data_IF_927076178207
#
_entry.id   IF_927076178207
#
_cell.length_a   1.000
_cell.length_b   1.000
_cell.length_c   1.000
_cell.angle_alpha   90.00
_cell.angle_beta   90.00
_cell.angle_gamma   90.00
#
_symmetry.space_group_name_H-M   'P 1'
#
loop_
_entity.id
_entity.type
_entity.pdbx_description
1 polymer ?
#
# COMPACT_ATOMS: atom_id res chain seq x y z
N UNK A 1 30.84 12.40 16.75
CA UNK A 1 29.57 12.67 15.44
C UNK A 1 29.09 11.64 14.39
N UNK A 2 27.94 11.94 14.04
CA UNK A 2 27.70 10.98 12.69
C UNK A 2 28.85 11.36 11.53
N UNK A 3 29.63 11.42 10.98
CA UNK A 3 30.53 11.69 9.69
C UNK A 3 29.26 11.90 8.11
N UNK A 4 28.79 10.63 8.49
CA UNK A 4 27.59 10.44 7.12
C UNK A 4 26.88 11.08 7.32
N UNK A 5 26.35 11.47 8.48
CA UNK A 5 24.99 12.84 8.62
C UNK A 5 25.63 14.33 8.42
N UNK A 6 26.61 14.42 8.95
CA UNK A 6 27.40 16.09 8.39
C UNK A 6 27.33 16.10 7.07
N UNK A 7 28.27 15.00 6.39
CA UNK A 7 28.40 14.84 5.33
C UNK A 7 27.62 15.16 4.36
N UNK A 8 25.98 14.56 4.58
CA UNK A 8 24.80 14.53 3.71
C UNK A 8 24.27 16.13 3.66
N UNK A 9 24.13 16.89 4.89
CA UNK A 9 23.80 18.26 5.57
C UNK A 9 25.07 19.10 4.38
N UNK A 10 26.09 18.85 4.63
CA UNK A 10 26.97 19.78 4.09
C UNK A 10 27.04 19.45 2.57
N UNK A 11 26.51 18.76 1.94
CA UNK A 11 26.44 18.81 0.61
C UNK A 11 27.30 19.04 -0.15
N UNK A 12 28.43 19.99 -0.58
CA UNK A 12 29.65 20.08 -0.94
C UNK A 12 30.40 20.51 0.49
N UNK A 13 31.73 19.68 0.59
CA UNK A 13 32.61 19.92 1.89
C UNK A 13 34.04 19.76 1.40
N UNK A 14 35.00 20.62 1.68
CA UNK A 14 36.50 20.38 2.22
C UNK A 14 37.23 19.29 3.54
N UNK A 15 37.91 18.69 3.46
CA UNK A 15 38.65 18.37 4.63
C UNK A 15 38.44 18.96 5.53
N UNK A 16 38.67 19.99 5.41
CA UNK A 16 39.20 20.94 6.65
C UNK A 16 37.47 20.92 7.40
N UNK A 17 36.68 21.88 6.52
CA UNK A 17 35.48 21.91 6.14
C UNK A 17 34.60 21.04 7.90
N UNK A 18 34.97 19.97 7.26
CA UNK A 18 34.32 18.75 8.43
C UNK A 18 34.62 18.28 9.67
N UNK A 19 36.11 18.65 9.27
CA UNK A 19 37.16 18.15 10.37
C UNK A 19 36.90 19.24 11.37
N UNK A 20 36.66 20.59 10.77
CA UNK A 20 36.35 21.45 11.52
C UNK A 20 34.63 21.79 12.29
N UNK A 21 34.29 21.14 11.72
CA UNK A 21 32.47 21.09 12.50
C UNK A 21 32.32 19.59 13.63
N UNK A 22 33.36 18.41 13.06
CA UNK A 22 33.24 17.43 13.77
C UNK A 22 34.51 17.44 14.99
N UNK A 23 35.15 18.07 14.85
CA UNK A 23 36.43 18.64 15.86
C UNK A 23 37.19 16.72 16.19
N UNK A 24 37.12 16.39 15.02
CA UNK A 24 38.19 15.06 14.60
C UNK A 24 38.79 15.15 13.42
N UNK A 25 39.75 13.73 13.52
CA UNK A 25 40.23 13.38 12.26
C UNK A 25 38.92 12.79 11.21
N UNK A 26 38.81 13.42 9.91
CA UNK A 26 37.60 12.22 9.09
C UNK A 26 38.11 11.74 8.09
N UNK A 27 39.36 11.14 7.86
CA UNK A 27 40.11 10.56 6.65
C UNK A 27 39.46 9.31 6.60
N UNK A 28 39.51 8.51 7.53
CA UNK A 28 39.24 6.85 7.64
C UNK A 28 37.80 6.99 7.26
N UNK A 29 36.92 7.48 7.93
CA UNK A 29 35.74 7.72 7.15
C UNK A 29 34.55 8.30 6.14
N UNK A 30 35.65 9.03 5.64
CA UNK A 30 35.67 9.67 4.24
C UNK A 30 36.06 8.56 3.40
N UNK A 31 37.28 8.25 4.00
CA UNK A 31 37.69 6.82 2.56
C UNK A 31 36.52 5.88 2.54
N UNK A 32 35.69 5.66 4.01
CA UNK A 32 34.88 4.47 3.84
C UNK A 32 33.53 4.63 3.42
N UNK A 33 33.45 6.30 3.30
CA UNK A 33 32.15 6.85 2.32
C UNK A 33 32.40 6.78 0.89
N UNK A 34 33.67 7.26 0.76
CA UNK A 34 34.15 7.16 -1.15
C UNK A 34 33.90 5.33 -1.43
N UNK A 35 34.71 4.80 -0.55
CA UNK A 35 34.29 3.28 -1.26
C UNK A 35 33.35 2.87 -0.99
N UNK A 36 32.18 2.91 -0.62
CA UNK A 36 30.51 3.23 -0.44
C UNK A 36 29.96 4.12 -1.64
N UNK A 37 30.73 4.40 -2.76
CA UNK A 37 29.66 5.66 -3.25
C UNK A 37 28.54 6.62 -2.54
N UNK A 38 28.88 6.55 -1.94
CA UNK A 38 27.94 7.64 -1.09
C UNK A 38 28.45 9.18 -0.95
N UNK A 39 29.60 9.63 -1.05
CA UNK A 39 30.45 10.76 -1.72
C UNK A 39 31.32 10.81 -2.53
N UNK A 40 31.47 11.60 -3.31
CA UNK A 40 32.37 11.96 -4.64
C UNK A 40 33.52 12.72 -4.00
N UNK A 41 34.94 12.84 -4.98
CA UNK A 41 35.71 13.78 -4.70
C UNK A 41 36.02 13.98 -6.00
N UNK A 42 35.94 15.54 -6.22
CA UNK A 42 36.46 16.11 -7.52
C UNK A 42 36.90 17.19 -7.14
N UNK A 43 38.19 17.83 -7.72
CA UNK A 43 38.87 18.80 -7.63
C UNK A 43 39.07 19.46 -6.16
N UNK A 44 39.69 18.44 -5.21
CA UNK A 44 39.41 18.90 -3.90
C UNK A 44 38.39 18.88 -2.59
N UNK A 45 37.05 18.65 -3.58
CA UNK A 45 35.61 18.78 -3.01
C UNK A 45 35.43 17.35 -3.09
N UNK A 46 34.35 17.28 -1.80
CA UNK A 46 33.87 16.10 -1.49
C UNK A 46 32.29 16.80 -1.78
N UNK A 47 31.24 15.95 -2.54
CA UNK A 47 30.29 16.12 -2.56
C UNK A 47 29.69 14.82 -2.10
N UNK A 48 28.71 15.09 -1.61
CA UNK A 48 27.57 13.75 -1.12
C UNK A 48 26.61 13.16 -2.60
N UNK A 49 26.86 12.07 -2.45
CA UNK A 49 25.87 11.35 -3.89
C UNK A 49 24.65 11.28 -3.09
N UNK A 50 23.92 12.35 -3.55
CA UNK A 50 22.23 12.05 -3.38
C UNK A 50 22.21 11.40 -4.55
N UNK A 51 21.83 10.05 -4.47
CA UNK A 51 21.22 9.21 -5.34
C UNK A 51 19.92 9.61 -5.38
N UNK A 52 20.32 10.04 -6.66
CA UNK A 52 19.01 11.29 -7.34
C UNK A 52 17.72 9.91 -7.57
N UNK A 53 17.06 9.94 -6.62
CA UNK A 53 15.74 9.36 -7.29
C UNK A 53 15.00 10.30 -8.20
N UNK A 54 15.53 9.71 -9.66
CA UNK A 54 15.52 10.25 -10.73
C UNK A 54 14.00 10.47 -11.10
N UNK A 55 13.55 11.68 -10.67
CA UNK A 55 11.96 11.58 -11.03
C UNK A 55 10.53 10.93 -10.60
N UNK A 56 9.49 11.33 -10.09
CA UNK A 56 8.33 10.70 -9.57
C UNK A 56 8.07 10.19 -10.98
N UNK A 57 8.55 8.98 -11.32
CA UNK A 57 7.57 8.55 -12.55
C UNK A 57 6.37 8.22 -12.67
N UNK A 58 5.74 9.02 -13.12
CA UNK A 58 4.10 9.01 -13.11
C UNK A 58 3.80 8.39 -14.44
N UNK A 59 3.16 7.24 -14.07
CA UNK A 59 2.65 5.82 -15.35
C UNK A 59 1.05 6.12 -15.19
N UNK A 60 0.86 5.72 -16.38
CA UNK A 60 -1.26 5.65 -16.47
C UNK A 60 -1.13 4.20 -16.73
N UNK A 61 -1.98 4.07 -15.79
CA UNK A 61 -2.13 2.58 -15.72
C UNK A 61 -3.96 2.54 -16.20
N UNK A 62 -4.21 1.63 -17.33
CA UNK A 62 -4.93 1.67 -18.01
C UNK A 62 -5.80 -0.14 -17.02
N UNK A 63 -6.56 -0.47 -17.22
CA UNK A 63 -7.28 -1.36 -16.82
C UNK A 63 -7.31 -2.44 -18.00
N UNK A 64 -6.19 -4.14 -17.57
CA UNK A 64 -6.55 -4.61 -18.53
C UNK A 64 -7.91 -5.10 -18.71
N UNK A 65 -8.02 -5.21 -20.55
CA UNK A 65 -9.70 -6.01 -20.81
C UNK A 65 -9.46 -7.19 -20.17
N UNK A 66 -11.06 -7.42 -19.46
CA UNK A 66 -11.51 -7.95 -18.49
C UNK A 66 -11.64 -9.54 -19.50
N UNK A 67 -10.76 -10.39 -18.43
CA UNK A 67 -10.57 -11.69 -18.99
C UNK A 67 -11.44 -12.70 -18.78
N UNK A 68 -12.80 -12.15 -18.10
CA UNK A 68 -13.68 -12.99 -16.74
C UNK A 68 -12.99 -14.37 -16.79
N UNK A 69 -11.82 -14.22 -16.06
CA UNK A 69 -11.53 -15.85 -15.38
C UNK A 69 -12.09 -16.35 -14.15
N UNK A 70 -12.44 -17.60 -14.11
CA UNK A 70 -13.27 -17.83 -13.16
C UNK A 70 -12.60 -18.75 -12.28
N UNK A 71 -12.42 -17.94 -10.84
CA UNK A 71 -11.05 -17.97 -9.97
C UNK A 71 -12.05 -17.99 -8.47
N UNK A 72 -11.92 -19.52 -7.83
CA UNK A 72 -12.60 -19.65 -6.86
C UNK A 72 -11.97 -18.03 -5.21
N UNK A 73 -12.34 -18.15 -4.61
CA UNK A 73 -12.36 -17.40 -3.86
C UNK A 73 -11.29 -17.67 -2.77
N UNK A 74 -10.75 -19.08 -2.69
CA UNK A 74 -9.34 -19.49 -1.85
C UNK A 74 -8.77 -19.18 -2.68
N UNK A 75 -8.49 -19.91 -4.36
CA UNK A 75 -7.25 -18.97 -5.41
C UNK A 75 -6.91 -17.78 -5.32
N UNK A 76 -8.43 -17.29 -5.15
CA UNK A 76 -8.26 -15.60 -5.31
C UNK A 76 -7.15 -14.95 -3.92
N UNK A 77 -7.99 -15.92 -2.52
CA UNK A 77 -7.07 -15.58 -1.29
C UNK A 77 -5.89 -15.59 -1.53
N UNK A 78 -5.04 -16.74 -2.11
CA UNK A 78 -4.14 -17.44 -2.33
C UNK A 78 -3.03 -16.62 -2.88
N UNK A 79 -4.31 -16.40 -4.37
CA UNK A 79 -2.95 -15.81 -4.60
C UNK A 79 -2.74 -13.98 -4.38
N UNK A 80 -3.35 -13.39 -4.23
CA UNK A 80 -3.75 -12.43 -3.18
C UNK A 80 -2.31 -12.09 -2.09
N UNK A 81 -2.40 -12.85 -1.23
CA UNK A 81 -1.72 -13.24 -0.24
C UNK A 81 -0.27 -13.39 -0.83
N UNK A 82 0.15 -13.96 -1.69
CA UNK A 82 1.72 -14.21 -2.02
C UNK A 82 2.12 -13.56 -3.36
N UNK A 83 0.83 -12.77 -3.99
CA UNK A 83 1.30 -11.46 -4.97
C UNK A 83 1.03 -9.73 -4.60
N UNK A 84 0.45 -9.94 -3.29
CA UNK A 84 0.50 -8.59 -2.78
C UNK A 84 0.74 -8.41 -1.86
N UNK A 85 0.40 -9.04 -0.16
CA UNK A 85 0.22 -9.24 0.88
C UNK A 85 1.56 -9.16 1.02
N UNK A 86 2.47 -10.56 1.24
CA UNK A 86 3.62 -11.10 1.09
C UNK A 86 4.88 -9.99 0.73
N UNK A 87 4.48 -9.42 -0.53
CA UNK A 87 5.02 -8.41 -0.94
C UNK A 87 5.53 -6.72 -0.52
N UNK A 88 4.09 -6.60 -0.16
CA UNK A 88 4.25 -5.19 0.57
C UNK A 88 3.65 -4.98 1.50
N UNK A 89 3.28 -5.70 2.18
CA UNK A 89 2.54 -5.73 3.62
C UNK A 89 3.65 -5.85 4.95
N UNK A 90 3.41 -5.66 5.91
CA UNK A 90 4.10 -6.14 7.15
C UNK A 90 4.24 -7.85 7.85
N UNK A 91 4.59 -8.45 8.37
CA UNK A 91 4.25 -9.73 8.81
C UNK A 91 2.91 -10.21 9.52
N UNK A 92 2.79 -8.73 10.75
CA UNK A 92 1.35 -8.85 11.43
C UNK A 92 0.28 -8.66 10.58
N UNK A 93 0.66 -7.93 9.41
CA UNK A 93 -0.72 -7.79 8.46
C UNK A 93 -1.04 -9.21 7.83
N UNK A 94 0.07 -9.45 7.40
CA UNK A 94 0.13 -11.02 6.65
C UNK A 94 -1.20 -12.05 7.71
N UNK A 95 -0.35 -12.27 9.18
CA UNK A 95 -1.03 -13.09 10.14
C UNK A 95 -2.64 -12.56 10.57
N UNK A 96 -2.81 -11.24 10.26
CA UNK A 96 -4.34 -10.84 10.62
C UNK A 96 -4.84 -10.98 9.36
N UNK A 97 -4.43 -10.86 8.23
CA UNK A 97 -5.53 -10.79 7.23
C UNK A 97 -5.92 -12.59 7.00
N UNK A 98 -4.21 -13.67 7.30
CA UNK A 98 -4.86 -14.51 6.53
C UNK A 98 -6.18 -14.84 7.87
N UNK A 99 -5.90 -14.43 9.16
CA UNK A 99 -7.15 -14.77 10.10
C UNK A 99 -8.53 -14.55 9.54
N UNK A 100 -8.69 -12.89 9.01
CA UNK A 100 -10.08 -12.58 8.46
C UNK A 100 -10.05 -13.50 8.07
N UNK A 101 -9.72 -13.86 7.15
CA UNK A 101 -9.77 -14.63 5.28
C UNK A 101 -10.48 -16.11 5.31
N UNK A 102 -9.75 -16.74 6.86
CA UNK A 102 -10.04 -17.80 7.09
C UNK A 102 -11.20 -17.88 7.74
N UNK A 103 -11.21 -16.92 9.13
CA UNK A 103 -12.63 -16.92 9.95
C UNK A 103 -13.82 -16.47 9.76
N UNK A 104 -13.62 -15.31 8.91
CA UNK A 104 -14.13 -14.21 8.78
C UNK A 104 -14.97 -14.21 7.24
N UNK A 105 -14.34 -14.31 6.23
CA UNK A 105 -14.64 -14.41 4.87
C UNK A 105 -15.01 -15.27 4.02
N UNK A 106 -13.99 -16.20 4.40
CA UNK A 106 -14.41 -17.59 3.42
C UNK A 106 -15.30 -18.74 3.97
N UNK A 107 -15.39 -19.01 5.12
CA UNK A 107 -16.32 -19.76 5.70
C UNK A 107 -18.09 -19.20 4.90
N UNK A 108 -18.12 -17.76 4.12
CA UNK A 108 -19.48 -17.40 4.05
C UNK A 108 -19.63 -17.19 2.43
N UNK A 109 -18.19 -17.13 1.38
CA UNK A 109 -18.50 -16.86 0.41
C UNK A 109 -17.72 -17.56 -0.64
N UNK A 110 -17.38 -18.79 -0.02
CA UNK A 110 -16.65 -20.18 -0.97
C UNK A 110 -17.60 -20.77 -1.80
N UNK A 111 -19.03 -20.50 -1.78
CA UNK A 111 -19.71 -21.22 -2.48
C UNK A 111 -19.89 -20.54 -3.85
N UNK A 112 -19.10 -19.16 -4.17
CA UNK A 112 -19.08 -18.13 -4.59
C UNK A 112 -18.07 -18.67 -5.71
N UNK A 113 -17.94 -17.83 -7.20
CA UNK A 113 -16.60 -17.53 -7.21
C UNK A 113 -16.49 -16.31 -7.36
N UNK A 114 -15.27 -15.53 -7.91
CA UNK A 114 -14.55 -14.21 -7.63
C UNK A 114 -15.80 -13.10 -7.77
N UNK A 115 -15.96 -13.61 -9.65
CA UNK A 115 -16.61 -13.24 -10.70
C UNK A 115 -18.20 -12.82 -10.11
N UNK A 116 -18.83 -13.63 -9.25
CA UNK A 116 -20.20 -13.72 -9.19
C UNK A 116 -20.27 -12.73 -7.57
N UNK A 117 -19.57 -12.15 -7.05
CA UNK A 117 -19.48 -11.57 -6.21
C UNK A 117 -19.89 -10.30 -6.28
N UNK A 118 -21.42 -9.61 -6.03
CA UNK A 118 -22.04 -8.23 -5.90
C UNK A 118 -22.36 -7.96 -5.00
N UNK A 119 -22.85 -6.37 -4.68
CA UNK A 119 -23.07 -5.72 -3.39
C UNK A 119 -24.09 -6.69 -2.38
N UNK A 120 -25.39 -7.54 -3.27
CA UNK A 120 -26.07 -8.26 -2.35
C UNK A 120 -25.10 -9.06 -1.37
N UNK A 121 -24.17 -10.03 -2.46
CA UNK A 121 -23.75 -10.88 -1.56
C UNK A 121 -22.40 -9.96 -0.37
N UNK A 122 -22.54 -9.23 -0.60
CA UNK A 122 -21.25 -7.92 0.92
C UNK A 122 -22.51 -7.82 1.50
N UNK A 123 -23.73 -7.28 1.66
CA UNK A 123 -24.48 -7.35 2.26
C UNK A 123 -25.12 -8.17 3.33
N UNK A 124 -25.34 -9.57 2.76
CA UNK A 124 -25.01 -10.70 3.29
C UNK A 124 -24.56 -10.95 4.32
N UNK A 125 -22.49 -10.77 3.96
CA UNK A 125 -21.88 -10.99 4.68
C UNK A 125 -21.82 -10.80 5.91
N UNK A 126 -22.26 -9.17 5.59
CA UNK A 126 -22.00 -8.08 6.91
C UNK A 126 -23.09 -8.55 7.56
N UNK A 127 -24.42 -8.63 7.12
CA UNK A 127 -25.74 -9.10 8.39
C UNK A 127 -24.90 -10.34 9.15
N UNK A 128 -24.34 -11.40 8.64
CA UNK A 128 -23.54 -12.37 9.35
C UNK A 128 -22.57 -12.16 10.00
N UNK A 129 -21.97 -11.13 9.95
CA UNK A 129 -20.87 -10.44 10.60
C UNK A 129 -21.72 -9.90 12.36
N UNK A 130 -22.93 -9.22 11.73
CA UNK A 130 -23.39 -8.89 13.35
C UNK A 130 -24.20 -9.74 13.81
N UNK A 131 -24.74 -10.99 12.95
CA UNK A 131 -25.62 -12.43 13.72
C UNK A 131 -24.07 -12.76 14.46
N UNK A 132 -23.03 -12.86 14.24
CA UNK A 132 -21.79 -13.60 14.87
C UNK A 132 -21.12 -12.39 15.98
N UNK A 133 -22.02 -11.07 16.58
CA UNK A 133 -21.53 -10.57 17.37
C UNK A 133 -20.69 -9.91 17.13
N UNK A 134 -19.65 -10.02 16.05
CA UNK A 134 -18.46 -8.85 15.81
C UNK A 134 -18.56 -7.68 16.73
N UNK A 135 -16.60 -7.36 16.86
CA UNK A 135 -17.01 -5.93 17.30
C UNK A 135 -16.90 -5.38 16.12
N UNK A 136 -17.72 -3.79 16.70
CA UNK A 136 -17.74 -2.50 15.34
C UNK A 136 -16.59 -2.85 14.07
N UNK A 137 -15.34 -2.74 15.29
CA UNK A 137 -13.99 -2.31 14.24
C UNK A 137 -13.81 -3.62 14.12
N UNK A 138 -13.99 -5.14 14.45
CA UNK A 138 -13.64 -6.20 13.38
C UNK A 138 -14.65 -6.38 12.38
N UNK A 139 -15.61 -6.15 12.05
CA UNK A 139 -16.52 -6.05 10.98
C UNK A 139 -16.39 -5.28 9.72
N UNK A 140 -16.10 -3.66 10.29
CA UNK A 140 -15.11 -3.28 9.28
C UNK A 140 -13.60 -4.04 8.86
N UNK A 141 -12.69 -4.25 9.58
CA UNK A 141 -11.72 -4.58 9.32
C UNK A 141 -12.12 -5.70 8.08
N UNK A 142 -12.93 -6.59 8.04
CA UNK A 142 -13.52 -7.64 7.72
C UNK A 142 -13.66 -6.96 5.98
N UNK A 143 -14.67 -5.96 6.37
CA UNK A 143 -15.25 -5.45 5.01
C UNK A 143 -14.22 -4.89 4.00
N UNK A 144 -13.20 -4.07 4.97
CA UNK A 144 -12.68 -3.27 4.07
C UNK A 144 -11.57 -4.28 3.07
N UNK A 145 -10.92 -5.87 4.04
CA UNK A 145 -10.46 -6.47 3.51
C UNK A 145 -10.60 -7.34 2.12
N UNK A 146 -12.08 -7.81 2.01
CA UNK A 146 -12.71 -8.13 1.24
C UNK A 146 -13.05 -7.14 -0.23
N UNK A 147 -13.27 -5.85 0.00
CA UNK A 147 -12.82 -4.79 -0.53
C UNK A 147 -11.39 -4.48 -1.35
N UNK A 148 -10.30 -4.77 -0.67
CA UNK A 148 -8.87 -4.51 -1.12
C UNK A 148 -8.72 -5.96 -2.18
N UNK A 149 -9.12 -7.55 -1.70
CA UNK A 149 -9.48 -8.48 -2.41
C UNK A 149 -10.24 -7.93 -4.00
N UNK A 150 -11.32 -7.58 -3.72
CA UNK A 150 -12.28 -7.27 -5.14
C UNK A 150 -11.84 -6.67 -6.11
N UNK A 151 -10.67 -5.43 -5.54
CA UNK A 151 -10.36 -4.25 -6.05
C UNK A 151 -9.00 -4.59 -6.65
N UNK A 152 -8.48 -5.63 -6.13
CA UNK A 152 -7.07 -6.13 -6.68
C UNK A 152 -7.59 -6.72 -7.93
N UNK A 153 -8.09 -7.86 -8.00
CA UNK A 153 -8.90 -8.72 -9.15
C UNK A 153 -9.35 -7.57 -10.27
N UNK A 154 -9.90 -6.70 -9.95
CA UNK A 154 -10.74 -5.76 -10.90
C UNK A 154 -9.38 -4.64 -11.25
N UNK A 155 -8.82 -4.61 -10.52
CA UNK A 155 -7.03 -4.00 -11.42
C UNK A 155 -6.37 -4.52 -12.40
N UNK A 156 -6.16 -5.98 -11.99
CA UNK A 156 -5.66 -7.18 -12.59
C UNK A 156 -6.73 -7.54 -14.11
N UNK A 157 -7.87 -6.62 -14.42
CA UNK A 157 -8.78 -6.64 -15.42
C UNK A 157 -9.12 -8.18 -15.60
N UNK A 158 -9.06 -8.69 -13.84
CA UNK A 158 -9.58 -10.44 -14.07
C UNK A 158 -11.08 -10.27 -13.77
N UNK A 159 -11.86 -9.77 -12.77
CA UNK A 159 -13.48 -9.50 -13.04
C UNK A 159 -13.92 -8.23 -13.42
N UNK A 160 -14.75 -8.11 -13.34
CA UNK A 160 -15.27 -6.49 -14.11
C UNK A 160 -15.56 -5.82 -12.63
N UNK A 161 -15.85 -4.30 -12.75
CA UNK A 161 -15.55 -3.30 -11.83
C UNK A 161 -17.27 -3.31 -11.49
N UNK A 162 -18.08 -4.41 -11.45
CA UNK A 162 -19.44 -4.26 -10.77
C UNK A 162 -19.44 -3.89 -9.19
N UNK A 163 -18.74 -4.55 -8.56
CA UNK A 163 -19.23 -5.00 -7.42
C UNK A 163 -18.05 -3.65 -6.66
N UNK A 164 -18.67 -2.56 -6.22
CA UNK A 164 -17.98 -1.48 -5.60
C UNK A 164 -18.35 -0.53 -4.57
N UNK A 165 -17.75 -0.91 -3.32
CA UNK A 165 -18.10 -0.16 -2.13
C UNK A 165 -17.51 0.25 -1.07
N UNK A 166 -17.65 0.90 -0.20
CA UNK A 166 -17.37 1.98 1.04
C UNK A 166 -17.75 1.73 2.36
N UNK A 167 -16.59 1.17 3.18
CA UNK A 167 -16.72 0.65 4.39
C UNK A 167 -16.96 2.06 5.40
N UNK A 168 -17.53 2.75 5.75
CA UNK A 168 -17.94 3.95 6.27
C UNK A 168 -18.88 4.16 7.77
N UNK A 169 -18.38 4.82 8.89
CA UNK A 169 -19.42 4.63 9.99
C UNK A 169 -21.02 5.64 9.50
N UNK A 170 -21.62 5.11 10.14
CA UNK A 170 -22.87 6.10 9.93
C UNK A 170 -22.75 7.59 10.52
N UNK A 171 -22.89 7.98 9.49
CA UNK A 171 -22.88 9.86 10.00
C UNK A 171 -24.02 10.64 8.44
N UNK A 172 -24.25 11.79 9.11
CA UNK A 172 -25.50 12.47 8.36
C UNK A 172 -24.89 12.81 7.07
N UNK A 173 -23.30 13.61 6.77
CA UNK A 173 -22.67 13.67 5.86
C UNK A 173 -22.30 12.01 5.04
N UNK A 174 -22.38 10.75 5.31
CA UNK A 174 -22.05 9.81 4.46
C UNK A 174 -24.04 9.12 4.40
N UNK A 175 -24.73 9.99 4.34
CA UNK A 175 -26.39 10.11 3.89
C UNK A 175 -26.20 10.76 2.02
N UNK A 176 -25.41 11.40 2.00
CA UNK A 176 -25.14 11.77 0.44
C UNK A 176 -25.06 11.06 -0.60
N UNK A 177 -26.36 10.87 -1.49
CA UNK A 177 -26.40 10.33 -2.74
C UNK A 177 -26.51 11.70 -3.80
N UNK A 178 -26.39 11.24 -4.74
CA UNK A 178 -26.21 11.99 -6.33
C UNK A 178 -27.54 13.11 -6.00
N UNK A 179 -28.49 12.64 -5.73
CA UNK A 179 -29.32 12.91 -5.20
C UNK A 179 -29.98 14.73 -4.42
N UNK A 180 -28.62 14.61 -4.00
CA UNK A 180 -28.38 16.04 -3.61
C UNK A 180 -27.35 16.81 -3.88
N UNK A 181 -26.97 16.68 -5.41
CA UNK A 181 -26.02 17.44 -6.15
C UNK A 181 -26.74 18.49 -6.79
N UNK A 182 -27.19 19.59 -6.40
CA UNK A 182 -27.48 20.54 -7.39
C UNK A 182 -26.09 21.70 -8.23
N UNK A 183 -26.23 21.12 -9.53
CA UNK A 183 -25.02 21.97 -10.39
C UNK A 183 -26.04 22.86 -10.59
N UNK A 184 -25.56 24.28 -9.88
CA UNK A 184 -25.80 25.49 -10.62
C UNK A 184 -24.95 25.54 -12.21
N UNK A 185 -25.88 26.23 -13.16
CA UNK A 185 -24.93 25.86 -14.41
C UNK A 185 -24.04 27.19 -14.67
N UNK A 186 -23.48 26.44 -15.73
CA UNK A 186 -21.85 27.73 -15.33
C UNK A 186 -22.53 28.54 -16.69
#
# INVERSE_FOLDING_TARGET
>A
MNIEKLAKRLKEFTLDDIELIAECDCKTKLEQLLNSNKILFENGIYKYNEATKTGENYEIFSPLKNKHIKISIEDAKEYFMKNYVEKYCKFETYRNYNAIFNFNIIPFINCYYLHEIDIESIKELFKVCELRRLKPRRIKNTMALLNQLIKYFQHLGVIDRSCVYQVKKVQDKNHFGIENLIFEGF
#
